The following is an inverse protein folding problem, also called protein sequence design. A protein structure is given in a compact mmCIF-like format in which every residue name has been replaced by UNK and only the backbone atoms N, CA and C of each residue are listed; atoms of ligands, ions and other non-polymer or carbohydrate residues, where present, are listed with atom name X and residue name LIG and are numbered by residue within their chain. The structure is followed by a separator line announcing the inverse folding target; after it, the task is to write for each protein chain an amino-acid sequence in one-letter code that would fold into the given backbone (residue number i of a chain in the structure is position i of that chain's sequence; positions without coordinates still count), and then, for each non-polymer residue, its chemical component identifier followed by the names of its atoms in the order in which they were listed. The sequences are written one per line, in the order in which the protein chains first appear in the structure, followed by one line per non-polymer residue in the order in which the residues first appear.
data_IF_144388342355
#
_entry.id   IF_144388342355
#
_cell.length_a   1.000
_cell.length_b   1.000
_cell.length_c   1.000
_cell.angle_alpha   90.00
_cell.angle_beta   90.00
_cell.angle_gamma   90.00
#
_symmetry.space_group_name_H-M   'P 1'
#
loop_
_entity.id
_entity.type
_entity.pdbx_description
1 polymer ?
#
# COMPACT_ATOMS: atom_id res chain seq x y z
N UNK A 1 -10.20 9.44 -4.63
CA UNK A 1 -8.95 10.02 -5.60
C UNK A 1 -8.10 9.18 -4.73
N UNK A 2 -6.59 8.83 -5.01
CA UNK A 2 -5.41 8.30 -4.28
C UNK A 2 -4.58 9.68 -4.50
N UNK A 3 -4.92 10.74 -3.74
CA UNK A 3 -4.38 12.18 -3.60
C UNK A 3 -3.10 12.15 -3.72
N UNK A 4 -2.11 11.60 -2.70
CA UNK A 4 -0.37 11.32 -2.63
C UNK A 4 -0.19 10.31 -2.34
N UNK A 5 0.65 9.68 -2.92
CA UNK A 5 1.29 8.31 -3.00
C UNK A 5 2.43 8.74 -2.30
N UNK A 6 3.33 7.86 -1.43
CA UNK A 6 4.54 8.25 -0.71
C UNK A 6 5.12 6.97 -1.20
N UNK A 7 5.86 7.30 -1.74
CA UNK A 7 6.66 5.82 -2.45
C UNK A 7 8.34 6.22 -1.48
N UNK A 8 8.64 6.89 -1.25
CA UNK A 8 9.52 6.35 -0.04
C UNK A 8 9.45 5.39 0.72
N UNK A 9 7.64 5.07 1.51
CA UNK A 9 7.65 3.98 2.37
C UNK A 9 8.11 2.82 1.67
N UNK A 10 7.50 2.80 0.07
CA UNK A 10 8.08 1.42 -1.00
C UNK A 10 9.31 0.89 -0.61
N UNK A 11 10.29 1.85 -0.43
CA UNK A 11 11.91 1.69 -1.09
C UNK A 11 12.89 1.19 0.49
N UNK A 12 12.31 2.06 1.59
CA UNK A 12 12.84 1.79 2.63
C UNK A 12 12.88 0.26 3.33
N UNK A 13 13.78 -0.18 4.30
CA UNK A 13 13.67 -1.42 4.95
C UNK A 13 12.61 -0.80 6.44
N UNK A 14 11.53 -1.68 6.88
CA UNK A 14 11.93 -3.07 6.64
C UNK A 14 10.53 -3.59 5.30
N UNK A 15 10.87 -4.62 4.65
CA UNK A 15 10.35 -5.01 3.20
C UNK A 15 8.04 -5.19 3.49
N UNK A 16 8.06 -4.76 4.69
CA UNK A 16 6.38 -4.83 5.14
C UNK A 16 6.14 -3.88 5.67
N UNK A 17 5.34 -2.86 5.73
CA UNK A 17 4.56 -2.29 5.90
C UNK A 17 3.28 -2.20 7.24
N UNK A 18 2.78 -1.69 8.17
CA UNK A 18 2.17 -1.57 9.12
C UNK A 18 0.58 -1.00 8.06
N UNK A 19 -0.85 -0.97 8.59
CA UNK A 19 -2.03 -0.73 8.05
C UNK A 19 -1.59 1.17 7.94
N UNK A 20 -0.68 1.21 9.07
CA UNK A 20 -1.22 3.10 9.10
C UNK A 20 0.45 3.45 7.87
N UNK A 21 1.23 2.52 7.76
CA UNK A 21 1.96 3.15 6.63
C UNK A 21 1.24 2.47 4.98
N UNK A 22 0.39 1.87 4.84
CA UNK A 22 0.07 1.83 3.91
C UNK A 22 -1.10 2.38 3.13
N UNK A 23 -1.60 3.28 4.39
CA UNK A 23 -2.60 4.51 4.04
C UNK A 23 -1.77 5.53 3.61
N UNK A 24 -0.77 5.77 4.33
CA UNK A 24 0.12 6.80 3.58
C UNK A 24 0.69 6.74 2.49
N UNK A 25 0.96 5.38 2.09
CA UNK A 25 2.06 5.02 0.90
C UNK A 25 0.37 5.05 -0.31
N UNK A 26 -0.52 4.55 -0.16
CA UNK A 26 -1.69 4.74 -1.04
C UNK A 26 -2.06 5.68 -1.13
N UNK A 27 -2.12 7.36 -0.20
CA UNK A 27 -3.13 8.32 -0.16
C UNK A 27 -4.39 7.93 0.28
N UNK A 28 -4.76 7.12 0.91
CA UNK A 28 -5.99 6.25 0.74
C UNK A 28 -6.65 6.08 2.31
N UNK A 29 -7.68 6.11 2.59
CA UNK A 29 -8.33 6.11 4.20
C UNK A 29 -8.23 5.03 4.71
N UNK A 30 -7.90 4.84 5.93
CA UNK A 30 -8.14 3.59 6.63
C UNK A 30 -9.14 2.56 5.83
N UNK A 31 -10.17 3.04 5.81
CA UNK A 31 -11.45 2.45 5.16
C UNK A 31 -11.88 1.95 3.54
N UNK A 32 -10.67 2.25 3.04
CA UNK A 32 -9.92 2.04 1.28
C UNK A 32 -9.29 0.74 2.10
N UNK A 33 -8.70 0.66 2.41
CA UNK A 33 -7.60 -0.38 3.02
C UNK A 33 -7.94 -1.67 3.63
N UNK A 34 -9.46 -1.24 3.83
CA UNK A 34 -9.97 -2.51 4.93
C UNK A 34 -10.51 -3.08 3.66
N UNK A 35 -11.49 -2.18 2.85
CA UNK A 35 -12.10 -2.89 1.74
C UNK A 35 -11.68 -3.24 0.99
N UNK A 36 -10.31 -3.06 0.48
CA UNK A 36 -8.94 -3.86 -0.56
C UNK A 36 -9.02 -5.35 0.37
N UNK A 37 -8.92 -5.37 1.28
CA UNK A 37 -8.43 -6.35 2.61
C UNK A 37 -9.74 -7.15 2.02
N UNK A 38 -11.30 -6.98 2.43
CA UNK A 38 -12.21 -7.56 2.75
C UNK A 38 -12.44 -8.80 0.97
N UNK A 39 -11.46 -7.32 -0.02
CA UNK A 39 -11.97 -8.33 -1.73
C UNK A 39 -10.86 -9.23 -1.70
N UNK A 40 -9.50 -8.93 -0.77
CA UNK A 40 -8.35 -10.24 -1.31
C UNK A 40 -7.49 -9.38 -1.77
N UNK A 41 -7.47 -8.41 -2.16
CA UNK A 41 -6.61 -7.28 -3.31
C UNK A 41 -4.90 -7.15 -2.06
N UNK A 42 -5.31 -6.81 -1.17
CA UNK A 42 -4.25 -6.86 -0.14
C UNK A 42 -4.64 -7.65 0.77
N UNK A 43 -3.38 -8.55 1.18
CA UNK A 43 -3.31 -9.91 2.28
C UNK A 43 -2.56 -9.62 3.18
N UNK A 44 -3.33 -9.15 4.44
CA UNK A 44 -2.40 -8.86 5.60
C UNK A 44 -1.38 -10.26 5.93
N UNK A 45 -0.58 -10.16 6.62
CA UNK A 45 0.58 -10.84 7.54
C UNK A 45 0.13 -10.76 8.74
N UNK A 46 -0.68 -10.99 9.84
CA UNK A 46 -0.75 -10.81 11.52
C UNK A 46 0.20 -11.22 12.14
N UNK A 47 1.17 -10.52 12.86
CA UNK A 47 2.22 -10.38 13.82
C UNK A 47 1.89 -9.72 14.67
N UNK A 48 1.94 -10.53 15.86
CA UNK A 48 1.91 -9.94 17.63
C UNK A 48 0.75 -8.55 17.40
N UNK A 49 -0.46 -9.53 16.75
CA UNK A 49 -1.46 -9.00 16.74
C UNK A 49 -2.00 -7.22 15.88
N UNK A 50 -1.24 -7.22 15.20
CA UNK A 50 -1.01 -5.92 14.42
C UNK A 50 -0.82 -7.10 12.84
N UNK A 51 -1.44 -5.88 11.66
CA UNK A 51 -1.61 -6.41 10.62
C UNK A 51 -0.15 -5.59 9.88
N UNK A 52 0.70 -6.34 9.21
CA UNK A 52 1.81 -6.06 8.01
C UNK A 52 1.15 -6.14 6.82
N UNK A 53 1.02 -5.65 5.49
CA UNK A 53 1.50 -5.80 4.37
C UNK A 53 2.91 -5.90 3.39
N UNK A 54 3.04 -6.58 2.92
CA UNK A 54 4.32 -6.68 2.06
C UNK A 54 3.86 -5.49 1.05
N UNK A 55 5.40 -4.73 0.96
CA UNK A 55 5.21 -3.66 -0.18
C UNK A 55 5.67 -4.37 -1.44
N UNK A 56 5.92 -5.50 -1.58
CA UNK A 56 5.55 -6.51 -2.92
C UNK A 56 3.91 -5.93 -3.82
N UNK A 57 3.04 -6.13 -2.58
CA UNK A 57 1.78 -7.23 -3.16
C UNK A 57 1.15 -5.08 -3.04
N UNK A 58 1.58 -4.33 -2.26
CA UNK A 58 1.14 -2.68 -2.40
C UNK A 58 1.73 -2.34 -3.50
N UNK A 59 3.25 -2.65 -4.16
CA UNK A 59 3.43 -1.89 -5.36
C UNK A 59 2.78 -2.73 -6.83
N UNK A 60 2.17 -4.15 -6.76
CA UNK A 60 1.23 -4.90 -7.76
C UNK A 60 0.25 -4.00 -7.81
N UNK A 61 -0.62 -4.49 -7.26
CA UNK A 61 -1.80 -3.40 -6.26
C UNK A 61 -1.64 -1.63 -6.96
N UNK A 62 -0.47 -1.04 -7.30
CA UNK A 62 -0.28 0.30 -8.07
C UNK A 62 -0.23 0.08 -9.43
N UNK A 63 0.71 -0.96 -9.78
CA UNK A 63 0.69 -1.12 -11.58
C UNK A 63 -0.66 -1.36 -11.87
N UNK A 64 -1.36 -2.14 -11.08
CA UNK A 64 -2.61 -2.99 -11.71
C UNK A 64 -3.99 -1.97 -12.10
N UNK A 65 -3.71 -1.05 -10.89
CA UNK A 65 -4.76 0.05 -10.67
C UNK A 65 -4.43 1.37 -11.87
N UNK A 66 -3.55 1.26 -12.23
CA UNK A 66 -2.34 2.53 -13.69
C UNK A 66 -2.31 3.64 -12.95
N UNK A 67 -1.80 3.29 -11.33
CA UNK A 67 -1.61 4.65 -10.80
C UNK A 67 -0.24 4.84 -10.65
N UNK A 68 0.57 3.40 -10.42
CA UNK A 68 1.93 3.39 -10.62
C UNK A 68 2.55 3.73 -12.04
N UNK A 69 2.21 3.93 -12.75
CA UNK A 69 3.48 4.50 -14.47
C UNK A 69 2.78 6.38 -13.63
N UNK A 70 1.86 6.52 -13.23
CA UNK A 70 1.68 7.86 -12.57
C UNK A 70 2.29 8.58 -11.45
N UNK A 71 3.22 7.60 -10.97
CA UNK A 71 3.81 8.45 -9.79
C UNK A 71 5.19 8.00 -10.28
N UNK A 72 5.40 7.29 -10.69
CA UNK A 72 6.84 6.84 -10.84
C UNK A 72 7.37 7.37 -12.35
N UNK A 73 6.66 7.89 -13.27
CA UNK A 73 7.23 8.60 -14.86
C UNK A 73 7.19 10.18 -13.95
N UNK A 74 6.44 10.94 -13.25
CA UNK A 74 6.53 12.20 -13.18
C UNK A 74 8.02 12.63 -11.97
N UNK A 75 8.88 11.85 -11.88
CA UNK A 75 9.96 11.88 -11.14
C UNK A 75 11.05 11.62 -11.41
#
# INVERSE_FOLDING_TARGET
MIENINTEILESEPLTMTTKETVQCLGSSPSTITRLKSKGILTPVKWKGVNYYRKSDVKDYLRESGVFDLVYQNR
#
